data_IF_235667683889
#
_entry.id   IF_235667683889
#
_cell.length_a   1.000
_cell.length_b   1.000
_cell.length_c   1.000
_cell.angle_alpha   90.00
_cell.angle_beta   90.00
_cell.angle_gamma   90.00
#
_symmetry.space_group_name_H-M   'P 1'
#
loop_
_entity.id
_entity.type
_entity.pdbx_description
1 polymer ?
#
# COMPACT_ATOMS: atom_id res chain seq x y z
N UNK A 1 -5.82 7.86 -4.19
CA UNK A 1 -6.19 6.62 -4.43
C UNK A 1 -7.36 5.80 -4.17
N UNK A 2 -6.54 5.12 -2.61
CA UNK A 2 -7.10 3.90 -2.35
C UNK A 2 -8.66 4.20 -1.28
N UNK A 3 -8.30 5.63 -0.58
CA UNK A 3 -9.80 6.20 -0.14
C UNK A 3 -10.88 6.50 -1.41
N UNK A 4 -10.46 7.03 -2.25
CA UNK A 4 -11.44 6.84 -3.52
C UNK A 4 -12.46 5.24 -4.46
N UNK A 5 -11.22 4.40 -4.17
CA UNK A 5 -11.75 3.01 -4.05
C UNK A 5 -12.77 2.84 -3.35
N UNK A 6 -12.19 2.62 -2.09
CA UNK A 6 -13.02 1.99 -1.32
C UNK A 6 -14.52 3.83 -0.56
N UNK A 7 -14.51 4.43 -1.40
CA UNK A 7 -15.47 5.28 -1.33
C UNK A 7 -16.09 4.70 -2.78
N UNK A 8 -15.80 4.62 -3.95
CA UNK A 8 -16.50 3.25 -4.79
C UNK A 8 -17.07 2.45 -4.68
N UNK A 9 -16.40 1.42 -3.92
CA UNK A 9 -17.04 0.74 -3.64
C UNK A 9 -17.91 0.50 -2.46
N UNK A 10 -18.09 1.54 -1.76
CA UNK A 10 -19.43 1.88 -0.71
C UNK A 10 -20.24 2.44 -1.40
N UNK A 11 -20.42 3.09 -2.28
CA UNK A 11 -21.21 3.90 -3.29
C UNK A 11 -22.08 2.77 -3.97
N UNK A 12 -21.00 1.64 -4.89
CA UNK A 12 -21.34 0.59 -5.32
C UNK A 12 -22.80 -0.15 -4.80
N UNK A 13 -22.42 -0.48 -3.17
CA UNK A 13 -22.83 -1.51 -2.33
C UNK A 13 -22.04 -2.25 -1.22
N UNK A 14 -21.07 -1.98 -1.84
CA UNK A 14 -19.74 -2.83 -0.96
C UNK A 14 -19.97 -2.86 0.37
N UNK A 15 -20.13 -3.29 1.08
CA UNK A 15 -19.43 -3.33 2.35
C UNK A 15 -18.05 -3.66 2.64
N UNK A 16 -17.64 -3.07 3.70
CA UNK A 16 -16.16 -3.15 4.40
C UNK A 16 -15.49 -4.33 4.02
N UNK A 17 -16.27 -5.24 4.70
CA UNK A 17 -15.82 -6.50 4.70
C UNK A 17 -15.71 -7.36 3.39
N UNK A 18 -16.50 -6.71 2.74
CA UNK A 18 -16.64 -7.76 1.20
C UNK A 18 -15.76 -7.55 0.19
N UNK A 19 -14.55 -6.40 0.56
CA UNK A 19 -13.27 -6.83 -0.20
C UNK A 19 -12.38 -6.31 0.67
N UNK A 20 -10.92 -6.57 -0.21
CA UNK A 20 -9.47 -6.25 0.96
C UNK A 20 -9.12 -5.39 0.19
N UNK A 21 -7.87 -4.58 0.84
CA UNK A 21 -6.68 -3.81 0.38
C UNK A 21 -5.69 -4.23 0.52
N UNK A 22 -4.55 -4.44 -0.68
CA UNK A 22 -3.40 -5.40 -0.16
C UNK A 22 -2.37 -4.29 -0.71
N UNK A 23 -1.44 -4.04 0.27
CA UNK A 23 0.02 -2.89 -0.24
C UNK A 23 1.19 -3.58 0.60
N UNK A 24 2.15 -2.65 0.49
CA UNK A 24 3.54 -3.59 0.93
C UNK A 24 4.03 -2.96 1.58
N UNK A 25 4.87 -4.10 2.37
CA UNK A 25 5.12 -3.51 3.79
C UNK A 25 5.68 -2.27 3.58
N UNK A 26 5.95 -0.90 4.75
CA UNK A 26 6.45 0.45 4.76
C UNK A 26 5.87 0.96 3.53
N UNK A 27 4.71 1.12 3.03
CA UNK A 27 3.90 1.89 1.73
C UNK A 27 2.83 2.47 2.96
N UNK A 28 2.80 3.57 3.22
CA UNK A 28 1.19 4.31 3.31
C UNK A 28 1.01 3.62 4.47
N UNK A 29 1.53 3.60 5.59
CA UNK A 29 0.84 2.62 7.33
C UNK A 29 0.02 3.12 7.94
N UNK A 30 -0.31 4.12 7.73
CA UNK A 30 -1.66 5.28 8.62
C UNK A 30 -3.24 4.75 7.69
N UNK A 31 -2.85 4.56 6.40
CA UNK A 31 -3.73 4.15 5.51
C UNK A 31 -4.33 2.89 5.87
N UNK A 32 -2.86 1.78 6.15
CA UNK A 32 -3.44 0.23 6.45
C UNK A 32 -4.11 0.29 7.67
N UNK A 33 -3.40 1.09 8.37
CA UNK A 33 -4.45 1.26 10.11
C UNK A 33 -5.34 1.70 9.76
N UNK A 34 -5.86 2.56 9.18
CA UNK A 34 -6.90 3.34 9.26
C UNK A 34 -8.03 2.10 8.47
N UNK A 35 -8.00 1.94 7.34
CA UNK A 35 -8.52 0.61 6.74
C UNK A 35 -8.90 -0.60 7.32
N UNK A 36 -7.74 -1.23 8.59
CA UNK A 36 -8.12 -2.06 9.62
C UNK A 36 -9.36 -1.81 10.40
N UNK A 37 -8.82 -0.24 11.05
CA UNK A 37 -10.00 0.20 11.99
C UNK A 37 -11.36 0.52 11.52
N UNK A 38 -11.58 0.51 10.41
CA UNK A 38 -12.71 0.78 9.78
C UNK A 38 -13.52 -0.30 9.45
N UNK A 39 -12.88 -1.33 9.87
CA UNK A 39 -13.59 -2.81 9.50
C UNK A 39 -12.98 -3.51 7.93
N UNK A 40 -12.24 -2.70 6.76
CA UNK A 40 -11.87 -3.10 6.06
C UNK A 40 -10.53 -4.40 6.03
N UNK A 41 -10.77 -5.48 5.46
CA UNK A 41 -9.31 -6.60 5.48
C UNK A 41 -7.99 -5.71 4.99
N UNK A 42 -7.35 -5.24 6.00
CA UNK A 42 -6.37 -4.54 5.07
C UNK A 42 -4.83 -6.01 5.21
N UNK A 43 -4.34 -5.72 3.88
CA UNK A 43 -3.12 -7.22 3.87
C UNK A 43 -2.14 -6.29 3.88
N UNK A 44 -0.88 -6.81 4.45
CA UNK A 44 0.15 -6.51 4.02
C UNK A 44 1.25 -7.05 3.54
N UNK A 45 1.89 -7.24 2.50
CA UNK A 45 2.46 -8.02 1.60
C UNK A 45 4.38 -7.79 2.24
N UNK A 46 4.93 -8.56 2.90
CA UNK A 46 6.13 -8.88 3.06
C UNK A 46 6.51 -9.28 2.55
N UNK A 47 8.05 -9.01 1.99
CA UNK A 47 9.10 -10.14 1.46
C UNK A 47 10.05 -10.15 2.75
N UNK A 48 10.36 -11.17 2.77
CA UNK A 48 11.15 -11.54 3.98
C UNK A 48 12.41 -12.50 3.29
N UNK A 49 13.84 -12.43 4.07
CA UNK A 49 15.08 -13.22 3.30
C UNK A 49 16.03 -12.80 3.22
N UNK A 50 17.27 -13.51 3.14
CA UNK A 50 18.74 -12.86 2.59
C UNK A 50 18.53 -12.01 1.64
N UNK A 51 17.94 -12.40 0.37
CA UNK A 51 17.67 -11.98 -0.99
C UNK A 51 17.01 -10.26 -1.34
N UNK A 52 16.95 -10.07 -0.11
CA UNK A 52 15.90 -8.54 0.27
C UNK A 52 16.49 -7.22 -0.79
N UNK A 53 17.30 -7.29 -0.94
CA UNK A 53 18.06 -6.22 -1.85
C UNK A 53 18.38 -6.56 -3.11
N UNK A 54 18.42 -7.53 -4.08
CA UNK A 54 18.19 -7.68 -5.28
C UNK A 54 16.74 -7.01 -5.57
N UNK A 55 15.44 -7.97 -4.75
CA UNK A 55 14.52 -7.94 -4.90
C UNK A 55 14.04 -6.15 -4.88
N UNK A 56 14.18 -5.55 -4.04
CA UNK A 56 14.10 -4.46 -3.86
C UNK A 56 14.05 -3.19 -4.96
N UNK A 57 15.37 -3.11 -5.52
CA UNK A 57 16.02 -3.05 -6.51
C UNK A 57 15.36 -3.38 -7.76
N UNK A 58 15.16 -4.58 -7.72
CA UNK A 58 13.89 -4.99 -9.00
C UNK A 58 12.45 -4.19 -8.99
N UNK A 59 12.32 -4.02 -7.77
CA UNK A 59 10.90 -3.14 -7.55
C UNK A 59 11.17 -1.70 -7.68
N UNK A 60 12.52 -1.16 -7.62
CA UNK A 60 12.87 0.18 -8.02
C UNK A 60 12.77 0.55 -9.71
N UNK A 61 13.48 -0.44 -10.25
CA UNK A 61 13.61 -0.11 -11.41
C UNK A 61 12.67 -0.23 -12.45
N UNK A 62 11.74 -0.98 -12.31
CA UNK A 62 10.34 -1.41 -12.99
C UNK A 62 9.25 -0.06 -12.98
N UNK A 63 9.49 0.60 -12.23
CA UNK A 63 8.93 2.21 -11.95
C UNK A 63 9.53 3.63 -12.17
N UNK A 64 10.36 3.65 -12.55
CA UNK A 64 11.70 4.71 -12.32
C UNK A 64 10.63 6.65 -11.50
N UNK A 65 9.44 6.59 -11.71
CA UNK A 65 8.51 7.58 -11.31
C UNK A 65 8.32 7.27 -9.94
N UNK A 66 8.30 5.49 -9.29
CA UNK A 66 8.23 5.43 -7.62
C UNK A 66 9.88 5.84 -6.99
N UNK A 67 10.75 5.60 -7.65
CA UNK A 67 11.98 6.41 -6.76
C UNK A 67 11.89 7.94 -6.47
N UNK A 68 11.56 8.80 -7.50
CA UNK A 68 10.96 10.49 -7.16
C UNK A 68 10.09 10.20 -5.96
N UNK A 69 8.98 9.21 -5.79
CA UNK A 69 7.80 9.07 -4.63
C UNK A 69 8.94 9.15 -3.53
N UNK A 70 9.75 8.00 -3.57
CA UNK A 70 10.66 7.58 -2.47
C UNK A 70 11.43 8.78 -1.56
N UNK A 71 12.26 9.45 -2.82
CA UNK A 71 13.20 10.66 -2.36
C UNK A 71 12.27 11.67 -1.59
N UNK A 72 10.88 12.05 -2.23
CA UNK A 72 10.14 13.35 -2.06
C UNK A 72 10.17 12.74 -0.11
N UNK A 73 9.73 11.25 0.02
CA UNK A 73 9.47 11.06 1.22
C UNK A 73 10.26 10.93 2.30
N UNK A 74 11.56 10.43 1.66
CA UNK A 74 12.84 10.66 2.74
C UNK A 74 13.64 11.73 3.22
N UNK A 75 12.97 13.13 2.26
CA UNK A 75 13.40 14.27 2.30
C UNK A 75 12.94 15.24 2.72
N UNK A 76 11.22 14.95 2.52
CA UNK A 76 10.11 15.61 3.46
C UNK A 76 9.97 14.96 4.62
N UNK A 77 10.56 14.05 5.58
CA UNK A 77 10.89 13.81 7.19
C UNK A 77 11.52 14.50 7.83
#
# INVERSE_FOLDING_TARGET
>A
MIRRLADFASAEGFRKADFEVQMLYGIQRAEQERLASEGCTSIVLVAYGSYWYPWFVRRLAERPANLWFMVRNVFAA
#
